data_IF_182732288273
#
_entry.id   IF_182732288273
#
_cell.length_a   1.000
_cell.length_b   1.000
_cell.length_c   1.000
_cell.angle_alpha   90.00
_cell.angle_beta   90.00
_cell.angle_gamma   90.00
#
_symmetry.space_group_name_H-M   'P 1'
#
loop_
_entity.id
_entity.type
_entity.pdbx_description
1 polymer ?
#
# COMPACT_ATOMS: atom_id res chain seq x y z
N UNK A 1 77.27 2.92 58.19
CA UNK A 1 75.85 2.35 57.39
C UNK A 1 75.12 1.75 58.35
N UNK A 2 73.89 1.20 58.12
CA UNK A 2 72.66 0.80 58.75
C UNK A 2 71.77 1.63 59.79
N UNK A 3 70.98 1.78 58.91
CA UNK A 3 69.43 2.87 59.83
C UNK A 3 69.02 1.21 60.30
N UNK A 4 68.34 1.94 61.55
CA UNK A 4 67.17 1.19 62.41
C UNK A 4 65.89 1.93 62.10
N UNK A 5 64.78 0.93 61.57
CA UNK A 5 63.04 1.36 61.09
C UNK A 5 62.53 1.93 62.44
N UNK A 6 61.59 2.52 62.37
CA UNK A 6 61.01 3.03 63.55
C UNK A 6 59.22 2.52 62.69
N UNK A 7 58.50 2.10 63.40
CA UNK A 7 57.44 1.44 62.80
C UNK A 7 55.94 2.58 63.24
N UNK A 8 55.34 2.74 61.81
CA UNK A 8 54.34 3.57 62.00
C UNK A 8 52.87 2.72 62.31
N UNK A 9 52.87 3.56 63.08
CA UNK A 9 50.92 2.82 63.60
C UNK A 9 49.94 3.12 62.14
N UNK A 10 49.31 1.82 62.39
CA UNK A 10 48.19 2.06 61.25
C UNK A 10 46.48 3.23 61.85
N UNK A 11 46.50 3.78 61.76
CA UNK A 11 45.54 4.78 62.10
C UNK A 11 44.24 3.84 60.49
N UNK A 12 43.41 3.76 61.97
CA UNK A 12 41.73 2.82 61.61
C UNK A 12 41.01 3.99 61.43
N UNK A 13 40.31 4.12 60.06
CA UNK A 13 39.60 5.42 59.36
C UNK A 13 37.88 4.74 59.38
N UNK A 14 37.60 5.81 60.23
CA UNK A 14 36.05 5.42 60.54
C UNK A 14 35.36 4.72 59.30
N UNK A 15 34.55 3.61 59.67
CA UNK A 15 33.40 3.26 58.60
C UNK A 15 31.85 3.95 58.19
N UNK A 16 32.46 3.93 57.14
CA UNK A 16 30.93 5.19 56.43
C UNK A 16 30.11 4.33 55.63
N UNK A 17 28.56 3.96 56.55
CA UNK A 17 28.02 2.82 55.35
C UNK A 17 27.34 3.30 54.06
N UNK A 18 28.15 2.83 52.45
CA UNK A 18 28.06 3.58 51.76
C UNK A 18 26.10 3.40 51.65
N UNK A 19 25.21 4.26 51.68
CA UNK A 19 24.22 4.65 50.90
C UNK A 19 24.12 4.11 49.93
N UNK A 20 23.70 2.92 49.70
CA UNK A 20 23.27 2.69 48.17
C UNK A 20 21.85 3.39 47.84
N UNK A 21 21.83 4.12 47.11
CA UNK A 21 20.73 4.72 46.31
C UNK A 21 20.35 3.47 45.06
N UNK A 22 19.15 3.32 44.92
CA UNK A 22 18.38 2.27 44.00
C UNK A 22 17.82 3.61 43.30
N UNK A 23 19.01 4.29 42.30
CA UNK A 23 18.69 5.00 41.21
C UNK A 23 17.87 3.72 40.57
N UNK A 24 16.15 4.37 40.59
CA UNK A 24 15.27 3.73 40.08
C UNK A 24 15.80 3.06 38.38
N UNK A 25 15.66 2.12 37.86
CA UNK A 25 15.80 1.93 36.52
C UNK A 25 14.48 2.53 36.41
N UNK A 26 13.92 3.18 35.58
CA UNK A 26 12.84 3.85 35.31
C UNK A 26 12.43 2.64 33.97
N UNK A 27 11.45 2.54 34.34
CA UNK A 27 10.61 1.19 32.90
C UNK A 27 10.51 2.25 32.17
N UNK A 28 11.15 1.81 30.82
CA UNK A 28 10.59 0.65 30.17
C UNK A 28 9.31 1.19 29.27
N UNK A 29 9.21 1.77 28.02
CA UNK A 29 7.99 2.23 27.08
C UNK A 29 7.95 3.38 26.83
N UNK A 30 9.50 4.16 26.35
CA UNK A 30 8.78 5.69 25.31
C UNK A 30 8.46 3.84 23.97
N UNK A 31 7.39 3.49 24.10
CA UNK A 31 6.99 2.97 22.75
C UNK A 31 6.65 3.87 21.96
N UNK A 32 7.19 4.49 20.89
CA UNK A 32 7.04 4.99 19.86
C UNK A 32 5.93 4.75 19.74
N UNK A 33 4.94 5.80 19.65
CA UNK A 33 3.19 5.94 19.36
C UNK A 33 3.96 6.35 17.56
N UNK A 34 3.93 5.43 17.15
CA UNK A 34 3.84 5.16 15.29
C UNK A 34 2.36 5.23 15.17
N UNK A 35 2.24 6.57 14.81
CA UNK A 35 0.59 6.82 13.99
C UNK A 35 0.91 6.37 12.90
N UNK A 36 -0.15 4.97 12.90
CA UNK A 36 -0.59 4.31 12.23
C UNK A 36 -1.79 5.21 11.18
N UNK A 37 -1.30 5.49 10.31
CA UNK A 37 -1.99 6.03 8.98
C UNK A 37 -3.22 4.62 8.87
N UNK A 38 -4.10 5.10 8.63
CA UNK A 38 -5.50 4.39 8.50
C UNK A 38 -5.57 3.82 6.55
N UNK A 39 -6.24 3.07 6.66
CA UNK A 39 -6.68 2.95 5.25
C UNK A 39 -6.69 3.38 4.00
N UNK A 40 -6.81 3.08 2.95
CA UNK A 40 -6.77 4.25 1.62
C UNK A 40 -7.92 5.08 1.76
N UNK A 41 -7.99 6.62 1.30
CA UNK A 41 -8.85 7.49 1.69
C UNK A 41 -9.78 6.70 0.07
N UNK A 42 -10.39 5.43 0.06
CA UNK A 42 -11.45 5.12 -0.76
C UNK A 42 -12.56 4.69 -0.37
N UNK A 43 -13.86 4.71 -0.99
CA UNK A 43 -15.29 4.12 -0.52
C UNK A 43 -15.59 3.45 -1.84
N UNK A 44 -15.31 2.18 -1.93
CA UNK A 44 -16.03 2.84 -3.67
C UNK A 44 -17.27 0.72 -3.23
N UNK A 45 -18.45 0.91 -3.27
CA UNK A 45 -19.22 0.20 -3.17
C UNK A 45 -19.56 -0.90 -4.28
N UNK A 46 -19.80 -2.37 -3.80
CA UNK A 46 -20.06 -3.21 -4.79
C UNK A 46 -20.63 -3.06 -6.34
N UNK A 47 -22.19 -2.22 -6.04
CA UNK A 47 -22.85 -2.11 -7.35
C UNK A 47 -22.17 -0.72 -8.14
N UNK A 48 -21.24 -0.29 -7.62
CA UNK A 48 -20.61 0.96 -8.35
C UNK A 48 -19.27 -0.03 -9.05
N UNK A 49 -18.88 -1.30 -8.85
CA UNK A 49 -17.64 -1.66 -9.62
C UNK A 49 -18.59 -2.78 -10.44
N UNK A 50 -19.44 -3.23 -10.02
CA UNK A 50 -20.50 -3.92 -11.28
C UNK A 50 -20.62 -3.74 -12.41
N UNK A 51 -19.68 -4.03 -13.60
CA UNK A 51 -20.15 -3.82 -14.87
C UNK A 51 -19.20 -4.21 -15.73
N UNK A 52 -19.31 -3.24 -17.11
CA UNK A 52 -18.26 -3.75 -17.98
C UNK A 52 -16.99 -2.89 -18.13
N UNK A 53 -15.39 -3.50 -17.97
CA UNK A 53 -14.37 -2.77 -18.05
C UNK A 53 -13.36 -2.89 -18.57
N UNK A 54 -12.26 -1.65 -19.24
CA UNK A 54 -11.79 -2.20 -20.07
C UNK A 54 -10.47 -2.31 -18.78
N UNK A 55 -9.58 -3.14 -19.03
CA UNK A 55 -8.20 -3.16 -18.77
C UNK A 55 -7.09 -2.81 -19.46
N UNK A 56 -5.65 -2.05 -19.59
CA UNK A 56 -5.14 -1.48 -20.05
C UNK A 56 -3.79 -1.95 -19.55
N UNK A 57 -2.96 -2.83 -20.49
CA UNK A 57 -1.98 -3.62 -19.50
C UNK A 57 -0.68 -3.76 -20.07
N UNK A 58 0.70 -3.47 -19.03
CA UNK A 58 1.82 -3.74 -19.78
C UNK A 58 2.45 -4.81 -20.20
N UNK A 59 3.27 -5.33 -20.83
CA UNK A 59 3.99 -6.82 -20.78
C UNK A 59 4.02 -7.75 -19.30
N UNK A 60 4.03 -8.68 -19.58
CA UNK A 60 4.20 -9.97 -18.60
C UNK A 60 5.87 -10.21 -18.69
N UNK A 61 5.96 -10.13 -17.38
CA UNK A 61 8.13 -10.24 -17.36
C UNK A 61 8.06 -11.52 -16.21
N UNK A 62 9.31 -12.07 -15.79
CA UNK A 62 9.84 -12.88 -15.38
C UNK A 62 9.40 -12.16 -14.09
N UNK A 63 10.49 -11.08 -14.07
CA UNK A 63 10.51 -10.20 -12.56
C UNK A 63 9.29 -9.27 -12.12
N UNK A 64 8.66 -9.84 -10.98
CA UNK A 64 7.86 -9.01 -10.12
C UNK A 64 8.20 -7.48 -10.08
N UNK A 65 7.98 -6.53 -10.67
CA UNK A 65 7.91 -5.02 -10.26
C UNK A 65 6.93 -4.75 -8.83
N UNK A 66 7.29 -3.46 -8.69
CA UNK A 66 6.39 -2.91 -7.48
C UNK A 66 5.21 -2.09 -8.72
N UNK A 67 5.28 -1.75 -9.78
CA UNK A 67 4.24 -1.34 -10.49
C UNK A 67 4.48 0.14 -9.97
N UNK A 68 5.83 0.62 -9.86
CA UNK A 68 5.77 2.13 -9.32
C UNK A 68 5.31 2.30 -7.75
N UNK A 69 4.63 1.91 -7.17
CA UNK A 69 4.08 1.98 -5.81
C UNK A 69 5.92 1.92 -5.02
N UNK A 70 5.42 2.46 -3.77
CA UNK A 70 6.49 2.44 -2.73
C UNK A 70 6.23 1.71 -1.79
N UNK A 71 7.67 1.53 -1.34
CA UNK A 71 7.83 0.43 0.46
C UNK A 71 8.28 1.15 1.21
N UNK A 72 7.46 1.29 2.53
CA UNK A 72 5.95 1.13 2.69
C UNK A 72 5.33 2.49 1.25
N UNK A 73 4.15 2.04 1.14
CA UNK A 73 3.54 3.46 0.05
C UNK A 73 2.87 4.70 0.59
N UNK A 74 2.74 5.77 -0.34
CA UNK A 74 2.22 6.52 0.14
C UNK A 74 1.28 7.29 -0.81
N UNK A 75 -0.23 7.67 -0.08
CA UNK A 75 -1.37 7.66 -1.27
C UNK A 75 -1.50 9.22 -1.62
N UNK A 76 -0.21 10.20 -1.29
CA UNK A 76 0.49 11.07 -2.46
C UNK A 76 0.84 11.34 -3.04
N UNK A 77 1.01 9.96 -3.38
CA UNK A 77 2.24 9.63 -4.52
C UNK A 77 1.85 8.27 -4.88
N UNK A 78 0.60 8.18 -5.38
CA UNK A 78 0.21 7.09 -6.10
C UNK A 78 1.12 7.03 -7.82
N UNK A 79 1.09 5.69 -8.12
CA UNK A 79 1.85 5.64 -9.88
C UNK A 79 1.08 6.30 -10.73
N UNK A 80 1.69 7.21 -11.12
CA UNK A 80 0.96 7.45 -13.05
C UNK A 80 0.87 6.31 -13.83
N UNK A 81 -0.11 6.63 -14.78
CA UNK A 81 -0.75 5.56 -15.82
C UNK A 81 0.73 5.60 -16.76
N UNK A 82 1.64 6.17 -17.10
CA UNK A 82 2.39 6.03 -17.57
C UNK A 82 3.59 4.82 -17.89
N UNK A 83 3.24 4.27 -16.31
CA UNK A 83 3.66 3.12 -15.99
C UNK A 83 3.57 2.01 -16.83
N UNK A 84 2.18 2.13 -17.34
CA UNK A 84 1.96 1.53 -18.37
C UNK A 84 1.19 1.50 -19.66
N UNK A 85 1.31 3.12 -20.15
CA UNK A 85 1.26 3.46 -21.46
C UNK A 85 2.80 3.41 -22.28
N UNK A 86 3.90 4.06 -21.25
CA UNK A 86 4.68 3.98 -21.55
C UNK A 86 5.96 2.75 -21.94
N UNK A 87 4.80 1.65 -21.98
CA UNK A 87 5.69 0.15 -22.42
C UNK A 87 4.53 -0.37 -24.23
N UNK A 88 6.16 -0.22 -25.04
CA UNK A 88 5.40 -0.89 -26.43
C UNK A 88 4.73 -2.01 -25.88
N UNK A 89 3.90 -2.48 -26.99
CA UNK A 89 2.54 -3.27 -26.75
C UNK A 89 1.63 -3.29 -25.60
N UNK A 90 0.91 -2.21 -25.17
CA UNK A 90 -0.19 -2.00 -24.67
C UNK A 90 -1.70 -2.89 -25.27
N UNK A 91 -1.40 -3.62 -24.30
CA UNK A 91 -2.93 -5.21 -24.43
C UNK A 91 -3.99 -4.31 -23.86
N UNK A 92 -5.29 -4.18 -24.46
CA UNK A 92 -6.07 -4.09 -23.98
C UNK A 92 -7.26 -5.28 -23.77
N UNK A 93 -7.84 -5.52 -22.22
CA UNK A 93 -8.91 -6.85 -22.14
C UNK A 93 -10.19 -6.18 -21.52
N UNK A 94 -11.06 -6.36 -22.11
CA UNK A 94 -12.23 -6.19 -21.80
C UNK A 94 -13.12 -7.21 -21.09
N UNK A 95 -13.55 -6.88 -19.76
CA UNK A 95 -14.17 -7.71 -18.36
C UNK A 95 -15.73 -7.34 -18.24
N UNK A 96 -16.36 -8.62 -17.95
CA UNK A 96 -17.95 -8.06 -17.53
C UNK A 96 -18.00 -8.48 -16.22
N UNK A 97 -18.04 -7.81 -15.43
CA UNK A 97 -18.45 -8.04 -14.22
C UNK A 97 -19.57 -8.18 -13.49
N UNK A 98 -20.02 -8.98 -13.25
CA UNK A 98 -21.51 -9.32 -12.34
C UNK A 98 -21.58 -10.07 -11.10
N UNK A 99 -22.63 -9.54 -10.38
CA UNK A 99 -23.14 -10.75 -9.27
C UNK A 99 -23.68 -11.81 -9.24
N UNK A 100 -23.16 -12.98 -8.19
CA UNK A 100 -22.70 -12.48 -7.03
C UNK A 100 -20.42 -12.69 -7.36
N UNK A 101 -20.39 -13.17 -8.07
CA UNK A 101 -18.90 -12.98 -8.70
C UNK A 101 -18.31 -13.68 -10.07
N UNK A 102 -18.83 -13.24 -11.00
CA UNK A 102 -18.92 -14.03 -12.22
C UNK A 102 -18.09 -12.55 -12.75
N UNK A 103 -16.76 -12.93 -13.50
CA UNK A 103 -15.80 -12.43 -14.19
C UNK A 103 -15.73 -12.85 -15.63
N UNK A 104 -16.18 -12.24 -16.86
CA UNK A 104 -15.96 -13.13 -18.00
C UNK A 104 -15.80 -11.63 -19.31
N UNK A 105 -14.92 -12.82 -20.03
CA UNK A 105 -14.06 -12.02 -21.44
C UNK A 105 -14.52 -12.76 -22.51
N UNK A 106 -14.00 -11.80 -23.82
CA UNK A 106 -14.35 -13.12 -24.88
C UNK A 106 -14.36 -14.21 -25.27
N UNK A 107 -13.36 -14.70 -24.04
CA UNK A 107 -12.50 -15.96 -24.61
C UNK A 107 -12.50 -16.97 -23.07
N UNK A 108 -12.78 -16.29 -22.02
CA UNK A 108 -13.59 -16.88 -20.99
C UNK A 108 -14.48 -16.61 -20.43
N UNK A 109 -16.03 -17.36 -20.12
CA UNK A 109 -16.83 -16.82 -19.78
C UNK A 109 -17.30 -17.23 -18.23
N UNK A 110 -16.62 -17.76 -18.00
CA UNK A 110 -16.48 -18.19 -16.28
C UNK A 110 -15.55 -18.12 -15.13
N UNK A 111 -15.00 -16.59 -15.64
CA UNK A 111 -13.81 -16.60 -14.68
C UNK A 111 -14.63 -15.59 -13.25
N UNK A 112 -14.04 -15.01 -12.16
CA UNK A 112 -14.40 -14.91 -10.98
C UNK A 112 -13.70 -13.34 -10.66
N UNK A 113 -14.46 -12.75 -9.64
CA UNK A 113 -14.12 -11.47 -8.79
C UNK A 113 -14.46 -11.23 -7.42
N UNK A 114 -13.42 -10.77 -7.01
CA UNK A 114 -14.42 -10.21 -5.40
C UNK A 114 -13.52 -8.62 -5.22
N UNK A 115 -14.83 -8.17 -4.41
CA UNK A 115 -14.32 -6.80 -3.86
C UNK A 115 -13.36 -7.27 -3.19
N UNK A 116 -12.36 -6.28 -2.65
CA UNK A 116 -11.37 -6.35 -1.50
C UNK A 116 -12.00 -4.54 -0.59
N UNK A 117 -12.94 -5.15 0.42
CA UNK A 117 -13.35 -4.62 1.04
C UNK A 117 -13.94 -3.22 0.13
N UNK A 118 -13.72 -1.87 0.58
CA UNK A 118 -14.27 -0.80 -0.48
C UNK A 118 -13.27 -0.34 -1.17
N UNK A 119 -12.24 -0.87 -0.78
CA UNK A 119 -10.12 -0.56 -1.28
C UNK A 119 -9.93 -0.83 -3.01
N UNK A 120 -10.85 -1.63 -3.53
CA UNK A 120 -10.43 -2.32 -4.60
C UNK A 120 -10.99 -3.76 -5.20
N UNK A 121 -10.55 -4.35 -5.77
CA UNK A 121 -10.87 -5.34 -6.60
C UNK A 121 -10.07 -6.48 -7.11
N UNK A 122 -9.99 -7.97 -7.23
CA UNK A 122 -9.76 -8.49 -7.75
C UNK A 122 -9.96 -9.77 -8.89
N UNK A 123 -9.21 -10.17 -9.77
CA UNK A 123 -10.68 -10.83 -10.85
C UNK A 123 -9.56 -11.75 -11.42
N UNK A 124 -10.17 -12.69 -12.05
CA UNK A 124 -9.38 -13.90 -12.61
C UNK A 124 -10.08 -14.16 -13.77
N UNK A 125 -9.49 -13.98 -14.84
CA UNK A 125 -9.81 -14.69 -15.87
C UNK A 125 -8.95 -15.15 -17.00
N UNK A 126 -9.27 -15.92 -17.47
CA UNK A 126 -8.58 -16.99 -18.03
C UNK A 126 -6.98 -17.48 -17.23
N UNK A 127 -6.19 -17.69 -18.12
CA UNK A 127 -4.73 -17.22 -16.94
C UNK A 127 -4.20 -16.45 -16.16
N UNK A 128 -5.12 -15.72 -15.95
CA UNK A 128 -4.43 -14.69 -15.35
C UNK A 128 -5.41 -13.62 -14.04
N UNK A 129 -4.71 -13.64 -13.19
CA UNK A 129 -4.87 -12.71 -11.99
C UNK A 129 -4.84 -11.31 -11.92
N UNK A 130 -5.78 -10.71 -11.57
CA UNK A 130 -5.63 -8.54 -11.26
C UNK A 130 -6.19 -8.80 -10.14
N UNK A 131 -5.22 -7.30 -9.41
CA UNK A 131 -5.67 -6.81 -8.40
C UNK A 131 -5.26 -5.35 -8.54
N UNK A 132 -6.20 -4.14 -8.19
CA UNK A 132 -5.58 -2.92 -8.19
C UNK A 132 -6.74 -2.49 -7.06
N UNK A 133 -6.63 -1.23 -6.45
CA UNK A 133 -7.29 -0.16 -5.66
C UNK A 133 -8.19 0.28 -6.36
N UNK A 134 -9.51 0.77 -6.22
CA UNK A 134 -10.32 2.10 -6.64
C UNK A 134 -9.42 3.29 -6.88
N UNK A 135 -9.49 4.21 -7.59
CA UNK A 135 -9.15 5.37 -7.84
C UNK A 135 -9.81 6.16 -6.83
N UNK A 136 -8.92 7.26 -6.48
CA UNK A 136 -9.01 8.31 -5.65
C UNK A 136 -8.46 9.63 -6.21
N UNK A 137 -8.54 10.58 -5.73
CA UNK A 137 -8.17 12.02 -5.55
C UNK A 137 -8.00 13.04 -4.42
N UNK A 138 -7.38 13.76 -4.36
CA UNK A 138 -7.23 15.13 -3.13
C UNK A 138 -7.38 16.21 -3.58
N UNK A 139 -8.61 16.61 -3.12
CA UNK A 139 -8.26 18.42 -3.72
C UNK A 139 -8.49 19.29 -2.26
N UNK A 140 -8.53 20.47 -2.48
CA UNK A 140 -7.60 21.40 -1.32
C UNK A 140 -6.91 21.58 -0.72
N UNK A 141 -6.48 22.99 0.35
CA UNK A 141 -5.19 22.64 0.53
C UNK A 141 -4.14 21.71 1.29
N UNK A 142 -3.73 21.44 0.41
CA UNK A 142 -2.63 20.02 0.72
C UNK A 142 -1.66 20.31 2.04
N UNK A 143 -1.59 21.47 2.33
CA UNK A 143 -0.37 21.82 3.23
C UNK A 143 -1.52 21.33 5.00
N UNK A 144 -2.64 21.06 5.25
CA UNK A 144 -3.32 20.67 6.16
C UNK A 144 -4.38 19.54 5.74
N UNK A 145 -3.54 18.45 6.59
CA UNK A 145 -4.58 17.33 6.58
C UNK A 145 -6.68 17.32 6.86
N UNK A 146 -6.71 18.51 8.13
CA UNK A 146 -7.62 18.75 7.78
C UNK A 146 -8.70 19.69 6.74
N UNK A 147 -8.15 20.39 5.69
CA UNK A 147 -8.70 20.29 5.17
C UNK A 147 -8.73 19.79 3.82
N UNK A 148 -8.06 18.56 3.39
CA UNK A 148 -7.55 17.54 2.28
C UNK A 148 -9.39 17.22 2.46
N UNK A 149 -10.20 17.11 0.83
CA UNK A 149 -11.14 16.76 0.65
C UNK A 149 -10.73 15.18 -0.28
N UNK A 150 -10.90 14.18 -0.17
CA UNK A 150 -10.70 12.91 -0.93
C UNK A 150 -12.31 12.94 -1.75
N UNK A 151 -12.30 12.37 -2.96
CA UNK A 151 -12.90 12.31 -4.25
C UNK A 151 -12.46 10.94 -4.32
N UNK A 152 -13.99 9.77 -4.59
CA UNK A 152 -13.39 8.40 -4.98
C UNK A 152 -13.98 8.15 -6.03
N UNK A 153 -13.11 7.61 -7.10
CA UNK A 153 -13.63 7.40 -8.78
C UNK A 153 -13.81 5.87 -8.94
N UNK A 154 -15.35 5.19 -8.46
CA UNK A 154 -15.03 4.03 -8.70
C UNK A 154 -15.58 3.31 -9.54
N UNK A 155 -15.34 4.08 -11.01
CA UNK A 155 -15.41 3.70 -12.21
C UNK A 155 -13.88 3.47 -12.51
N UNK A 156 -12.89 3.88 -11.95
CA UNK A 156 -11.48 3.63 -12.45
C UNK A 156 -10.69 3.41 -11.40
N UNK A 157 -9.68 2.44 -11.64
CA UNK A 157 -8.68 1.85 -10.81
C UNK A 157 -7.18 2.88 -10.71
N UNK A 158 -6.43 2.47 -9.45
CA UNK A 158 -5.28 2.96 -9.35
C UNK A 158 -4.66 1.99 -10.41
N UNK A 159 -2.97 2.34 -10.43
CA UNK A 159 -2.37 1.51 -11.50
C UNK A 159 -1.96 -0.15 -10.34
N UNK A 160 -2.48 -1.07 -10.69
CA UNK A 160 -2.29 -2.43 -10.05
C UNK A 160 -1.48 -3.06 -10.59
N UNK A 161 -1.20 -4.44 -10.42
CA UNK A 161 -0.19 -5.80 -10.48
C UNK A 161 -1.53 -6.71 -11.24
N UNK A 162 -1.11 -7.44 -12.25
CA UNK A 162 -1.65 -8.99 -13.03
C UNK A 162 -0.40 -9.83 -12.88
N UNK A 163 -1.00 -10.88 -13.23
CA UNK A 163 -0.18 -11.86 -12.72
C UNK A 163 -0.52 -13.65 -13.47
N UNK A 164 0.45 -14.29 -14.28
CA UNK A 164 -0.09 -15.28 -14.57
C UNK A 164 -0.48 -16.31 -13.42
N UNK A 165 -1.52 -17.01 -13.74
CA UNK A 165 -1.64 -18.29 -13.03
C UNK A 165 -0.31 -18.97 -11.98
N UNK A 166 0.59 -19.54 -12.36
CA UNK A 166 1.76 -19.72 -11.90
C UNK A 166 2.35 -18.93 -11.34
N UNK A 167 2.00 -17.77 -11.30
CA UNK A 167 3.03 -16.63 -10.50
C UNK A 167 4.33 -16.67 -11.16
N UNK A 168 5.01 -17.11 -12.37
CA UNK A 168 6.02 -16.82 -12.49
C UNK A 168 6.46 -15.69 -14.03
N UNK A 169 5.25 -14.81 -14.08
CA UNK A 169 5.19 -13.52 -14.79
C UNK A 169 4.52 -12.68 -14.19
N UNK A 170 4.45 -11.35 -14.43
CA UNK A 170 4.12 -10.18 -13.59
C UNK A 170 4.25 -9.11 -13.89
N UNK A 171 2.75 -8.48 -14.03
CA UNK A 171 2.83 -7.06 -15.39
C UNK A 171 2.04 -6.30 -14.41
N UNK A 172 1.69 -5.09 -15.06
CA UNK A 172 1.10 -3.72 -14.44
C UNK A 172 0.04 -3.27 -15.73
N UNK A 173 -0.78 -2.69 -14.73
CA UNK A 173 -2.14 -2.59 -15.39
C UNK A 173 -3.12 -1.79 -14.84
N UNK A 174 -3.62 -1.57 -15.17
CA UNK A 174 -4.74 -0.11 -14.74
C UNK A 174 -6.42 -0.06 -15.21
N UNK A 175 -7.52 -0.48 -14.81
CA UNK A 175 -8.84 0.02 -15.20
C UNK A 175 -9.61 1.24 -15.41
N UNK A 176 -10.62 0.89 -16.60
CA UNK A 176 -11.38 2.04 -16.81
C UNK A 176 -13.17 1.30 -16.99
N UNK A 177 -14.09 1.50 -16.38
CA UNK A 177 -15.75 1.39 -17.12
C UNK A 177 -15.63 1.92 -17.88
N UNK A 178 -16.30 0.97 -19.13
CA UNK A 178 -16.55 1.32 -20.20
C UNK A 178 -17.80 2.58 -20.38
N UNK A 179 -18.55 2.07 -19.56
CA UNK A 179 -19.61 3.31 -19.55
C UNK A 179 -19.62 3.96 -18.36
N UNK A 180 -19.36 4.82 -17.97
CA UNK A 180 -19.48 5.82 -16.81
C UNK A 180 -20.86 6.85 -16.72
N UNK A 181 -21.42 6.76 -15.65
CA UNK A 181 -22.62 7.76 -15.39
C UNK A 181 -21.97 8.92 -16.17
N UNK A 182 -22.67 10.16 -16.43
CA UNK A 182 -22.92 11.19 -17.01
C UNK A 182 -22.08 12.15 -15.71
N UNK A 183 -20.56 12.53 -15.74
CA UNK A 183 -20.28 13.33 -14.71
C UNK A 183 -18.98 13.08 -14.13
N UNK A 184 -18.14 11.51 -14.57
CA UNK A 184 -17.32 10.89 -14.01
C UNK A 184 -15.62 11.21 -14.38
N UNK A 185 -15.81 11.84 -16.02
CA UNK A 185 -15.10 12.00 -16.95
C UNK A 185 -13.85 13.41 -16.77
N UNK A 186 -13.92 13.78 -15.48
CA UNK A 186 -13.24 14.92 -15.32
C UNK A 186 -11.84 15.20 -14.47
N UNK A 187 -11.45 13.95 -15.19
CA UNK A 187 -10.11 13.92 -13.81
C UNK A 187 -8.91 12.81 -14.51
N UNK A 188 -8.42 13.20 -15.33
CA UNK A 188 -6.89 12.86 -16.82
C UNK A 188 -6.85 13.82 -17.01
N UNK A 189 -5.73 14.57 -16.98
CA UNK A 189 -4.99 15.49 -17.01
C UNK A 189 -3.35 15.05 -16.22
#
# INVERSE_FOLDING_TARGET
MVAPQMVSARGIAPWHPRHARPLLVALGLWAGVVSVCGDLPVHCLRHEVVGEWRFTMGPLRENRSSCGHRRPDDENTQPPRSVVDSEADEIQLMVMLRNPNLAATARDPSGTWTMIYDEGFAVKVGDLEFFAFSNFTFSGNASLHAHRKNTSHCFQTMVGWYQNRERTRFGCYYGGKVLQPAGAAGGAA
#
